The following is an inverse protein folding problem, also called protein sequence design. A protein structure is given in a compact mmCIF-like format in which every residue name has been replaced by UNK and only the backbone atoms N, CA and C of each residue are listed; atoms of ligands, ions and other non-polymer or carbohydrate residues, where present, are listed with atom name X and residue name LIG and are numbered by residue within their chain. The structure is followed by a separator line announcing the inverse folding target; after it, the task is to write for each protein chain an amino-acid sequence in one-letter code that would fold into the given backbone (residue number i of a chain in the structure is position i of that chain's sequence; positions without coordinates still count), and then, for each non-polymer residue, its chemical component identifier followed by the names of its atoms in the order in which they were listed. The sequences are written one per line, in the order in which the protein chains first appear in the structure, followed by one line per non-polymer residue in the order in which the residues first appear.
data_IF_666471836378
#
_entry.id   IF_666471836378
#
_cell.length_a   1.000
_cell.length_b   1.000
_cell.length_c   1.000
_cell.angle_alpha   90.00
_cell.angle_beta   90.00
_cell.angle_gamma   90.00
#
_symmetry.space_group_name_H-M   'P 1'
#
loop_
_entity.id
_entity.type
_entity.pdbx_description
1 polymer ?
#
# COMPACT_ATOMS: atom_id res chain seq x y z
N UNK A 1 13.01 -6.40 19.29
CA UNK A 1 12.40 -5.33 19.12
C UNK A 1 12.65 -4.49 19.18
N UNK A 2 11.82 -3.22 18.57
CA UNK A 2 12.20 -2.19 18.31
C UNK A 2 11.87 -1.76 19.60
N UNK A 3 12.31 -0.51 20.27
CA UNK A 3 11.75 0.09 21.75
C UNK A 3 10.92 1.45 20.83
N UNK A 4 9.26 1.01 21.37
CA UNK A 4 8.28 2.25 21.19
C UNK A 4 8.71 3.07 21.48
N UNK A 5 8.17 4.91 20.38
CA UNK A 5 8.55 6.13 20.36
C UNK A 5 7.17 6.58 21.15
N UNK A 6 7.71 7.07 22.50
CA UNK A 6 6.03 7.94 23.03
C UNK A 6 6.30 9.20 22.84
N UNK A 7 7.24 9.92 22.58
CA UNK A 7 7.30 11.07 22.30
C UNK A 7 6.93 11.82 20.62
N UNK A 8 5.92 12.34 20.72
CA UNK A 8 5.65 12.91 19.05
C UNK A 8 6.09 14.32 18.88
N UNK A 9 7.59 14.10 18.01
CA UNK A 9 7.91 15.44 18.01
C UNK A 9 7.65 15.83 16.56
N UNK A 10 7.82 17.29 16.26
CA UNK A 10 7.57 17.76 14.91
C UNK A 10 7.37 16.83 13.79
N UNK A 11 8.59 16.35 13.57
CA UNK A 11 9.15 15.68 12.45
C UNK A 11 8.46 14.28 12.22
N UNK A 12 7.97 13.69 13.49
CA UNK A 12 6.80 12.42 13.44
C UNK A 12 5.82 13.17 13.32
N UNK A 13 5.22 13.65 13.73
CA UNK A 13 3.86 15.17 13.04
C UNK A 13 3.56 15.42 11.09
N UNK A 14 4.56 15.45 11.14
CA UNK A 14 4.60 15.37 9.24
C UNK A 14 4.82 14.42 9.02
N UNK A 15 5.54 13.26 9.51
CA UNK A 15 5.43 12.03 9.02
C UNK A 15 4.45 11.16 8.59
N UNK A 16 3.68 11.43 10.20
CA UNK A 16 1.90 10.81 10.24
C UNK A 16 0.85 11.34 9.22
N UNK A 17 1.32 12.93 9.13
CA UNK A 17 0.43 13.91 7.99
C UNK A 17 0.49 13.25 6.66
N UNK A 18 1.97 12.77 6.22
CA UNK A 18 2.53 12.67 5.20
C UNK A 18 2.05 11.14 4.91
N UNK A 19 2.07 10.11 5.61
CA UNK A 19 1.53 8.91 5.55
C UNK A 19 -0.42 8.78 5.50
N UNK A 20 -1.10 9.27 6.34
CA UNK A 20 -2.40 9.48 6.13
C UNK A 20 -2.52 9.83 5.20
N UNK A 21 -2.06 10.67 4.15
CA UNK A 21 -2.39 11.85 3.27
C UNK A 21 -1.89 10.60 1.99
N UNK A 22 -1.33 10.11 2.02
CA UNK A 22 -0.87 8.48 0.83
C UNK A 22 -2.06 7.42 1.13
N UNK A 23 -2.80 7.65 2.65
CA UNK A 23 -3.71 6.34 2.34
C UNK A 23 -3.49 5.36 3.27
N UNK A 24 -1.99 5.53 4.25
CA UNK A 24 -1.59 4.47 4.94
C UNK A 24 -2.24 3.31 6.26
N UNK A 25 -3.04 2.77 6.03
CA UNK A 25 -3.85 2.15 7.21
C UNK A 25 -2.53 2.11 8.69
N UNK A 26 -3.24 2.32 9.81
CA UNK A 26 -2.85 2.87 11.27
C UNK A 26 -1.74 1.85 11.45
N UNK A 27 -1.64 0.59 11.57
CA UNK A 27 -1.18 -0.52 11.51
C UNK A 27 0.22 -0.35 10.49
N UNK A 28 0.32 0.13 8.96
CA UNK A 28 1.11 -0.02 8.52
C UNK A 28 2.12 1.04 8.51
N UNK A 29 1.58 2.45 9.31
CA UNK A 29 2.22 3.83 10.10
C UNK A 29 2.99 3.02 10.75
N UNK A 30 2.31 2.70 11.98
CA UNK A 30 3.07 2.05 13.73
C UNK A 30 4.65 1.13 13.63
N UNK A 31 4.45 0.86 11.58
CA UNK A 31 5.71 0.00 11.85
C UNK A 31 6.63 0.95 11.13
N UNK A 32 6.68 2.12 10.83
CA UNK A 32 7.27 3.06 9.78
C UNK A 32 8.63 3.56 11.05
N UNK A 33 9.74 3.45 10.92
CA UNK A 33 10.94 3.45 11.68
C UNK A 33 10.78 4.76 12.17
N UNK A 34 10.31 5.80 11.84
CA UNK A 34 10.39 7.30 12.32
C UNK A 34 8.65 7.33 13.17
N UNK A 35 7.86 6.29 13.21
CA UNK A 35 7.01 6.46 14.03
C UNK A 35 7.02 5.56 15.24
N UNK A 36 7.32 4.20 15.12
CA UNK A 36 8.01 3.21 15.85
C UNK A 36 7.10 3.43 17.06
N UNK A 37 5.94 2.97 16.96
CA UNK A 37 4.46 3.50 17.51
C UNK A 37 3.82 2.09 17.55
N UNK A 38 1.89 2.22 18.77
CA UNK A 38 1.15 1.26 18.40
C UNK A 38 -0.03 2.03 17.44
N UNK A 39 -0.66 0.91 16.72
CA UNK A 39 -1.54 1.23 16.22
C UNK A 39 -3.12 2.06 16.71
N UNK A 40 -3.27 2.06 18.19
CA UNK A 40 -3.89 2.65 19.32
C UNK A 40 -3.24 3.87 19.31
N UNK A 41 -2.14 4.29 19.32
CA UNK A 41 -1.49 5.51 19.63
C UNK A 41 -1.14 6.13 18.34
N UNK A 42 -1.36 5.90 16.96
CA UNK A 42 -1.30 6.50 15.67
C UNK A 42 -2.75 7.38 15.59
N UNK A 43 -3.78 6.52 16.19
CA UNK A 43 -5.36 6.71 15.58
C UNK A 43 -5.25 8.10 16.43
N UNK A 44 -4.84 7.67 18.16
CA UNK A 44 -5.07 8.75 18.88
C UNK A 44 -4.25 10.53 18.43
N UNK A 45 -3.40 10.21 18.12
CA UNK A 45 -2.30 11.44 17.47
C UNK A 45 -2.69 11.99 16.40
N UNK A 46 -3.45 11.18 15.14
CA UNK A 46 -3.54 11.50 14.30
C UNK A 46 -5.18 12.28 14.02
N UNK A 47 -5.79 11.42 15.12
CA UNK A 47 -7.26 12.43 16.04
C UNK A 47 -7.14 13.86 16.16
N UNK A 48 -5.76 13.60 17.32
CA UNK A 48 -5.43 14.99 18.21
C UNK A 48 -4.88 16.49 16.85
N UNK A 49 -4.57 16.01 15.99
CA UNK A 49 -4.37 16.72 14.56
C UNK A 49 -5.40 16.93 13.31
N UNK A 50 -6.54 16.39 13.64
CA UNK A 50 -7.46 16.55 12.79
C UNK A 50 -7.41 15.54 11.51
N UNK A 51 -6.50 14.81 11.79
CA UNK A 51 -6.06 13.59 10.27
C UNK A 51 -7.48 12.82 9.76
N UNK A 52 -8.04 12.45 9.64
CA UNK A 52 -9.08 11.15 9.20
C UNK A 52 -8.30 10.32 8.41
N UNK A 53 -7.84 8.97 9.08
CA UNK A 53 -7.97 8.00 8.16
C UNK A 53 -8.96 7.42 7.12
N UNK A 54 -9.20 8.04 5.86
CA UNK A 54 -9.96 7.90 4.61
C UNK A 54 -9.20 5.94 4.02
N UNK A 55 -10.06 5.45 3.82
CA UNK A 55 -9.76 4.55 2.88
C UNK A 55 -9.08 5.19 1.76
N UNK A 56 -7.80 5.66 1.46
CA UNK A 56 -7.05 5.92 0.02
C UNK A 56 -8.01 4.24 -0.76
N UNK A 57 -8.67 5.53 -1.93
CA UNK A 57 -8.92 4.35 -2.74
C UNK A 57 -7.34 3.92 -3.45
N UNK A 58 -7.02 2.65 -3.22
CA UNK A 58 -5.88 1.31 -3.37
C UNK A 58 -5.28 2.35 -4.18
N UNK A 59 -3.93 2.60 -3.65
CA UNK A 59 -3.11 3.41 -4.62
C UNK A 59 -3.48 3.09 -5.93
N UNK A 60 -3.37 3.38 -6.64
CA UNK A 60 -4.26 3.13 -8.41
C UNK A 60 -2.24 2.25 -8.24
N UNK A 61 -2.32 1.13 -9.14
CA UNK A 61 -1.26 0.59 -9.94
C UNK A 61 -1.08 1.42 -10.70
N UNK A 62 -0.37 2.34 -11.69
CA UNK A 62 0.35 3.39 -12.25
C UNK A 62 1.51 2.48 -13.52
N UNK A 63 0.44 1.88 -14.21
CA UNK A 63 1.27 1.41 -15.64
C UNK A 63 1.33 2.10 -16.55
N UNK A 64 2.61 2.34 -17.15
CA UNK A 64 2.75 2.75 -18.35
C UNK A 64 1.71 2.58 -19.44
N UNK A 65 1.17 3.39 -20.42
CA UNK A 65 0.33 3.79 -21.22
C UNK A 65 -0.14 2.26 -22.21
N UNK A 66 1.05 1.92 -22.64
CA UNK A 66 1.27 0.54 -23.49
C UNK A 66 1.12 -0.59 -22.71
N UNK A 67 1.29 -0.46 -21.07
CA UNK A 67 0.98 -1.94 -20.01
C UNK A 67 -0.26 -1.79 -19.94
N UNK A 68 -0.56 -0.35 -19.57
CA UNK A 68 -2.21 -0.10 -18.84
C UNK A 68 -3.58 -0.48 -20.33
N UNK A 69 -3.01 -0.18 -21.66
CA UNK A 69 -4.07 -0.59 -22.73
C UNK A 69 -4.01 -2.35 -23.16
N UNK A 70 -2.75 -3.13 -22.41
CA UNK A 70 -3.18 -4.91 -22.58
C UNK A 70 -3.36 -5.32 -21.49
N UNK A 71 -3.57 -4.66 -20.08
CA UNK A 71 -4.65 -4.87 -19.17
C UNK A 71 -6.05 -4.61 -19.55
N UNK A 72 -6.22 -3.93 -20.08
CA UNK A 72 -7.63 -3.53 -20.02
C UNK A 72 -8.11 -4.31 -21.53
N UNK A 73 -7.53 -4.65 -22.73
CA UNK A 73 -8.18 -5.60 -23.65
C UNK A 73 -8.14 -6.99 -22.79
N UNK A 74 -7.35 -7.58 -22.08
CA UNK A 74 -7.51 -8.69 -21.37
C UNK A 74 -8.64 -8.24 -20.08
N UNK A 75 -8.91 -7.54 -20.03
CA UNK A 75 -10.25 -7.48 -18.99
C UNK A 75 -11.12 -7.83 -19.38
N UNK A 76 -11.25 -6.89 -20.64
CA UNK A 76 -12.33 -6.74 -21.32
C UNK A 76 -12.88 -8.15 -21.79
N UNK A 77 -12.29 -8.99 -22.48
CA UNK A 77 -12.19 -10.41 -23.10
C UNK A 77 -12.72 -11.37 -21.58
N UNK A 78 -12.24 -10.74 -20.47
CA UNK A 78 -12.85 -11.75 -19.66
C UNK A 78 -14.16 -11.00 -18.46
N UNK A 79 -14.43 -9.75 -18.79
CA UNK A 79 -15.58 -9.22 -18.16
C UNK A 79 -15.56 -8.69 -16.97
N UNK A 80 -14.08 -8.64 -16.87
CA UNK A 80 -13.56 -7.86 -15.65
C UNK A 80 -12.98 -6.79 -15.67
N UNK A 81 -12.97 -5.60 -14.52
CA UNK A 81 -12.39 -4.46 -14.32
C UNK A 81 -10.98 -4.81 -14.53
N UNK A 82 -9.74 -3.74 -14.58
CA UNK A 82 -8.35 -3.47 -14.46
C UNK A 82 -7.57 -4.04 -13.31
N UNK A 83 -8.60 -3.62 -12.35
CA UNK A 83 -7.78 -3.88 -10.97
C UNK A 83 -8.16 -5.36 -10.77
N UNK A 84 -9.45 -5.85 -10.93
CA UNK A 84 -9.85 -7.29 -10.31
C UNK A 84 -9.25 -7.97 -11.44
N UNK A 85 -8.73 -7.94 -12.71
CA UNK A 85 -7.70 -8.60 -13.31
C UNK A 85 -5.88 -8.83 -12.78
N UNK A 86 -5.69 -7.35 -12.20
CA UNK A 86 -4.19 -7.12 -11.54
C UNK A 86 -4.03 -8.37 -10.56
N UNK A 87 -5.43 -8.08 -9.73
CA UNK A 87 -5.48 -8.73 -8.28
C UNK A 87 -5.67 -10.32 -8.79
N UNK A 88 -6.24 -10.84 -9.62
CA UNK A 88 -6.29 -12.42 -10.01
C UNK A 88 -4.80 -12.52 -10.53
N UNK A 89 -3.81 -12.06 -11.10
CA UNK A 89 -2.58 -12.51 -11.49
C UNK A 89 -1.81 -12.38 -10.17
N UNK A 90 -1.55 -11.25 -9.38
CA UNK A 90 -0.88 -11.60 -8.39
C UNK A 90 -1.36 -12.38 -7.34
N UNK A 91 -2.66 -12.76 -7.24
CA UNK A 91 -2.68 -14.11 -6.55
C UNK A 91 -2.48 -15.35 -7.29
N UNK A 92 -2.66 -15.51 -8.54
CA UNK A 92 -2.13 -16.71 -9.37
C UNK A 92 -0.41 -16.91 -9.36
N UNK A 93 -0.16 -15.78 -9.58
CA UNK A 93 1.64 -15.52 -9.34
C UNK A 93 2.09 -16.22 -7.75
N UNK A 94 1.27 -15.64 -6.97
CA UNK A 94 1.41 -16.23 -5.53
C UNK A 94 0.96 -17.70 -5.04
N UNK A 95 0.39 -18.21 -5.77
CA UNK A 95 -0.47 -19.67 -5.51
C UNK A 95 0.85 -20.62 -5.98
N UNK A 96 1.76 -20.19 -6.71
CA UNK A 96 3.07 -21.31 -6.61
C UNK A 96 4.57 -20.78 -6.15
N UNK A 97 5.19 -21.68 -5.67
CA UNK A 97 6.24 -20.77 -4.73
C UNK A 97 6.99 -20.13 -5.21
N UNK A 98 7.39 -20.61 -6.56
CA UNK A 98 8.54 -19.95 -7.14
C UNK A 98 8.23 -19.63 -8.86
N UNK A 99 6.54 -19.00 -8.93
CA UNK A 99 6.46 -18.77 -10.15
C UNK A 99 6.26 -17.22 -9.87
N UNK A 100 6.99 -16.90 -8.81
CA UNK A 100 7.00 -15.04 -9.06
C UNK A 100 8.35 -14.62 -9.16
N UNK A 101 9.67 -15.66 -8.89
CA UNK A 101 10.68 -15.41 -9.04
C UNK A 101 11.13 -15.91 -10.80
N UNK A 102 10.70 -16.94 -11.23
CA UNK A 102 10.58 -17.50 -12.91
C UNK A 102 9.99 -16.07 -13.59
N UNK A 103 8.92 -15.51 -13.22
CA UNK A 103 8.59 -14.60 -13.87
C UNK A 103 9.41 -12.86 -14.12
N UNK A 104 10.02 -13.19 -12.78
CA UNK A 104 10.88 -11.81 -12.84
C UNK A 104 12.43 -12.26 -13.34
N UNK A 105 12.86 -13.46 -12.86
CA UNK A 105 14.08 -13.66 -13.91
C UNK A 105 14.17 -13.97 -15.30
N UNK A 106 13.16 -14.34 -15.87
CA UNK A 106 12.75 -14.47 -17.47
C UNK A 106 13.51 -13.22 -17.96
N UNK A 107 13.34 -12.23 -17.32
CA UNK A 107 13.82 -10.75 -18.08
C UNK A 107 15.52 -10.46 -18.11
N UNK A 108 16.27 -11.31 -18.07
CA UNK A 108 17.96 -11.47 -18.49
C UNK A 108 18.32 -11.80 -20.18
#
# INVERSE_FOLDING_TARGET
MSKQKTNWTAERIARLGFLVGQGFAAKRIADDPLIASTPNNVHRQAQRFGLAFRDALATAIRLPAEAAARYDTAAEKRGVTRESLIKLLVMTAAAEPNLLDNILDDEA
#
